data_IF_250809361536
#
_entry.id   IF_250809361536
#
_cell.length_a   1.000
_cell.length_b   1.000
_cell.length_c   1.000
_cell.angle_alpha   90.00
_cell.angle_beta   90.00
_cell.angle_gamma   90.00
#
_symmetry.space_group_name_H-M   'P 1'
#
loop_
_entity.id
_entity.type
_entity.pdbx_description
1 polymer ?
#
# COMPACT_ATOMS: atom_id res chain seq x y z
N UNK A 1 0.51 55.29 48.39
CA UNK A 1 0.10 54.83 47.72
C UNK A 1 1.44 53.40 47.65
N UNK A 2 0.59 51.90 48.11
CA UNK A 2 0.68 50.78 48.33
C UNK A 2 1.08 50.23 47.12
N UNK A 3 2.03 49.45 46.79
CA UNK A 3 3.15 48.94 45.51
C UNK A 3 2.04 47.52 45.04
N UNK A 4 2.26 47.75 44.02
CA UNK A 4 1.92 46.66 42.76
C UNK A 4 1.77 45.13 43.24
N UNK A 5 0.42 44.53 42.65
CA UNK A 5 0.59 43.07 42.53
C UNK A 5 1.33 42.60 41.09
N UNK A 6 2.17 41.48 42.25
CA UNK A 6 3.17 40.86 41.37
C UNK A 6 2.12 39.68 40.81
N UNK A 7 2.08 39.27 39.96
CA UNK A 7 1.29 38.00 38.99
C UNK A 7 2.62 37.34 38.62
N UNK A 8 2.77 36.24 39.19
CA UNK A 8 3.93 35.43 38.86
C UNK A 8 3.28 34.49 37.72
N UNK A 9 3.76 34.86 36.90
CA UNK A 9 3.34 33.89 35.13
C UNK A 9 3.81 32.32 35.60
N UNK A 10 2.90 31.53 35.83
CA UNK A 10 3.17 30.03 35.90
C UNK A 10 3.83 29.77 34.08
N UNK A 11 4.86 29.69 33.91
CA UNK A 11 5.48 28.74 32.83
C UNK A 11 5.02 27.60 32.96
N UNK A 12 4.28 27.05 31.82
CA UNK A 12 3.96 25.39 32.00
C UNK A 12 4.96 24.62 31.28
N UNK A 13 5.76 24.69 31.59
CA UNK A 13 6.95 23.58 30.58
C UNK A 13 6.14 21.78 30.13
N UNK A 14 6.38 22.71 28.88
CA UNK A 14 5.50 21.43 27.99
C UNK A 14 6.36 20.21 28.01
N UNK A 15 5.53 19.32 28.10
CA UNK A 15 5.99 17.79 28.47
C UNK A 15 6.60 17.19 27.03
N UNK A 16 7.64 17.69 26.50
CA UNK A 16 7.69 16.77 25.08
C UNK A 16 7.85 15.71 25.34
N UNK A 17 7.05 14.61 24.71
CA UNK A 17 7.09 13.47 24.97
C UNK A 17 8.21 13.22 23.85
N UNK A 18 9.30 12.17 24.39
CA UNK A 18 10.39 11.96 23.14
C UNK A 18 9.93 10.57 22.89
N UNK A 19 9.51 10.38 21.93
CA UNK A 19 9.05 9.53 20.44
C UNK A 19 10.16 8.40 21.00
N UNK A 20 10.22 7.68 21.35
CA UNK A 20 10.63 6.46 21.41
C UNK A 20 10.77 5.52 20.27
N UNK A 21 11.73 5.08 19.47
CA UNK A 21 11.53 4.54 18.30
C UNK A 21 11.37 3.17 18.56
N UNK A 22 10.08 2.74 18.59
CA UNK A 22 9.91 1.57 18.17
C UNK A 22 10.07 0.69 16.78
N UNK A 23 11.01 0.27 16.77
CA UNK A 23 11.54 -0.84 15.78
C UNK A 23 10.84 -2.15 15.61
N UNK A 24 9.69 -2.33 14.47
CA UNK A 24 8.38 -3.13 14.37
C UNK A 24 9.24 -4.00 13.36
N UNK A 25 9.60 -5.25 14.30
CA UNK A 25 9.48 -6.27 14.18
C UNK A 25 8.77 -7.10 14.21
N UNK A 26 8.35 -8.48 12.75
CA UNK A 26 7.37 -9.59 13.35
C UNK A 26 7.99 -10.24 14.48
N UNK A 27 6.57 -10.98 15.21
CA UNK A 27 7.24 -11.95 16.10
C UNK A 27 8.27 -12.42 15.69
N UNK A 28 9.02 -13.07 17.21
CA UNK A 28 10.51 -13.82 16.76
C UNK A 28 10.18 -15.38 15.80
N UNK A 29 8.92 -15.88 15.53
CA UNK A 29 8.45 -16.87 15.12
C UNK A 29 7.76 -16.92 13.66
N UNK A 30 7.87 -15.54 12.96
CA UNK A 30 7.32 -15.21 11.79
C UNK A 30 8.86 -14.26 10.74
N UNK A 31 9.06 -14.63 9.87
CA UNK A 31 10.25 -13.69 8.77
C UNK A 31 9.22 -12.48 7.93
N UNK A 32 9.99 -11.87 7.64
CA UNK A 32 9.27 -10.80 6.65
C UNK A 32 8.69 -11.66 5.29
N UNK A 33 9.51 -12.31 5.00
CA UNK A 33 8.95 -13.52 4.07
C UNK A 33 7.98 -13.94 3.84
N UNK A 34 7.47 -14.72 4.81
CA UNK A 34 6.60 -15.94 5.35
C UNK A 34 5.60 -14.50 5.56
N UNK A 35 5.32 -13.26 6.31
CA UNK A 35 4.09 -12.94 6.25
C UNK A 35 3.73 -11.52 4.54
N UNK A 36 5.04 -11.81 3.74
CA UNK A 36 4.51 -11.42 2.38
C UNK A 36 3.79 -12.04 2.08
N UNK A 37 4.43 -13.85 1.93
CA UNK A 37 3.97 -15.06 1.28
C UNK A 37 2.84 -15.00 2.03
N UNK A 38 2.19 -14.94 3.02
CA UNK A 38 1.08 -15.02 3.46
C UNK A 38 -0.18 -14.32 3.40
N UNK A 39 0.56 -12.81 2.98
CA UNK A 39 -0.75 -11.82 2.87
C UNK A 39 -0.73 -12.10 1.13
N UNK A 40 0.00 -11.70 0.66
CA UNK A 40 -0.17 -11.56 -0.89
C UNK A 40 -0.57 -12.88 -1.22
N UNK A 41 -1.07 -14.50 -0.65
CA UNK A 41 -1.75 -15.13 -1.25
C UNK A 41 -3.29 -15.18 -0.69
N UNK A 42 -3.25 -14.66 0.18
CA UNK A 42 -4.60 -14.02 0.27
C UNK A 42 -5.04 -12.95 -0.32
N UNK A 43 -4.39 -11.88 -0.62
CA UNK A 43 -4.91 -11.06 -1.79
C UNK A 43 -5.43 -11.59 -2.91
N UNK A 44 -4.89 -12.74 -3.72
CA UNK A 44 -4.92 -13.00 -4.42
C UNK A 44 -6.46 -13.92 -4.53
N UNK A 45 -6.75 -14.61 -3.07
CA UNK A 45 -8.04 -15.51 -3.18
C UNK A 45 -8.76 -14.53 -3.25
N UNK A 46 -8.55 -13.25 -2.17
CA UNK A 46 -9.56 -12.33 -2.39
C UNK A 46 -10.06 -11.49 -3.59
N UNK A 47 -9.02 -11.72 -4.33
CA UNK A 47 -9.47 -10.87 -6.03
C UNK A 47 -10.27 -12.42 -6.92
N UNK A 48 -9.45 -13.59 -6.58
CA UNK A 48 -10.37 -14.89 -7.47
C UNK A 48 -11.87 -14.76 -7.17
N UNK A 49 -12.24 -14.48 -5.80
CA UNK A 49 -14.05 -14.85 -5.52
C UNK A 49 -14.46 -13.51 -5.28
N UNK A 50 -13.88 -12.22 -5.57
CA UNK A 50 -14.37 -10.87 -6.03
C UNK A 50 -14.90 -10.37 -7.19
N UNK A 51 -15.53 -9.60 -7.26
CA UNK A 51 -15.52 -8.69 -8.43
C UNK A 51 -15.06 -7.72 -8.96
N UNK A 52 -13.92 -8.00 -9.91
CA UNK A 52 -13.21 -6.98 -10.29
C UNK A 52 -13.71 -5.25 -10.42
N UNK A 53 -14.66 -5.41 -10.50
CA UNK A 53 -15.72 -4.17 -11.09
C UNK A 53 -16.31 -3.37 -9.66
N UNK A 54 -15.43 -3.87 -8.58
CA UNK A 54 -16.32 -3.29 -7.53
C UNK A 54 -15.60 -2.31 -6.78
N UNK A 55 -16.07 -1.08 -6.46
CA UNK A 55 -15.54 -0.10 -6.32
C UNK A 55 -14.82 -0.43 -4.89
N UNK A 56 -13.79 0.51 -4.77
CA UNK A 56 -12.46 -0.33 -2.99
C UNK A 56 -12.90 1.59 -2.61
N UNK A 57 -13.98 1.54 -1.46
CA UNK A 57 -14.14 2.95 -1.17
C UNK A 57 -12.80 3.69 -0.42
N UNK A 58 -12.01 3.39 0.15
CA UNK A 58 -10.64 3.38 0.54
C UNK A 58 -10.04 4.10 -0.03
N UNK A 59 -9.71 4.16 -1.72
CA UNK A 59 -9.08 4.04 -3.06
C UNK A 59 -9.88 4.55 -3.71
N UNK A 60 -10.75 6.25 -3.59
CA UNK A 60 -11.90 6.48 -4.78
C UNK A 60 -11.74 6.66 -6.20
N UNK A 61 -12.50 6.33 -7.07
CA UNK A 61 -12.42 6.11 -8.46
C UNK A 61 -11.83 4.53 -8.72
N UNK A 62 -11.22 3.96 -8.11
CA UNK A 62 -10.43 2.78 -8.40
C UNK A 62 -11.44 1.37 -8.57
N UNK A 63 -11.81 0.20 -8.90
CA UNK A 63 -12.36 -0.58 -8.52
C UNK A 63 -11.32 -1.59 -7.97
N UNK A 64 -11.80 -2.95 -7.54
CA UNK A 64 -11.05 -4.39 -6.98
C UNK A 64 -9.73 -4.49 -8.09
N UNK A 65 -9.94 -4.83 -9.38
CA UNK A 65 -9.03 -4.50 -10.65
C UNK A 65 -8.15 -3.70 -10.81
N UNK A 66 -8.78 -2.51 -10.47
CA UNK A 66 -7.38 -1.16 -10.67
C UNK A 66 -6.51 -0.94 -9.10
N UNK A 67 -6.97 -1.75 -8.46
CA UNK A 67 -5.86 -2.18 -7.40
C UNK A 67 -5.43 -3.31 -7.07
N UNK A 68 -5.80 -4.54 -8.00
CA UNK A 68 -5.00 -5.64 -8.05
C UNK A 68 -3.75 -5.33 -9.14
N UNK A 69 -4.40 -4.76 -10.29
CA UNK A 69 -3.27 -3.96 -11.62
C UNK A 69 -2.12 -3.28 -10.90
N UNK A 70 -2.22 -2.34 -9.88
CA UNK A 70 -1.70 -1.62 -8.65
C UNK A 70 -0.48 -1.88 -8.04
N UNK A 71 -0.92 -3.25 -7.82
CA UNK A 71 -0.31 -3.90 -6.38
C UNK A 71 0.81 -5.07 -6.96
N UNK A 72 0.27 -5.27 -8.22
CA UNK A 72 0.75 -6.71 -9.03
C UNK A 72 2.19 -5.73 -10.02
N UNK A 73 1.67 -3.97 -10.05
CA UNK A 73 2.86 -3.28 -10.94
C UNK A 73 3.85 -3.40 -9.52
N UNK A 74 3.23 -2.61 -8.53
CA UNK A 74 4.50 -2.55 -7.36
C UNK A 74 5.07 -3.45 -7.26
N UNK A 75 4.90 -4.89 -7.34
CA UNK A 75 5.57 -6.30 -7.02
C UNK A 75 7.07 -6.87 -7.81
N UNK A 76 6.19 -6.03 -9.31
CA UNK A 76 7.39 -5.66 -10.42
C UNK A 76 8.36 -4.97 -10.23
N UNK A 77 7.86 -3.89 -9.33
CA UNK A 77 8.95 -2.74 -9.14
C UNK A 77 10.01 -3.48 -8.33
N UNK A 78 9.42 -3.33 -7.40
CA UNK A 78 10.47 -3.90 -6.76
C UNK A 78 11.38 -5.08 -6.45
N UNK A 79 10.75 -5.84 -7.66
CA UNK A 79 11.43 -7.26 -8.25
C UNK A 79 13.03 -6.78 -8.51
N UNK A 80 12.36 -5.92 -9.90
CA UNK A 80 13.24 -5.21 -10.75
C UNK A 80 14.51 -4.32 -9.62
N UNK A 81 13.94 -3.25 -8.78
CA UNK A 81 14.84 -2.33 -7.55
C UNK A 81 15.85 -2.93 -6.94
N UNK A 82 15.07 -4.37 -6.25
CA UNK A 82 16.11 -5.76 -6.32
C UNK A 82 17.40 -6.18 -6.93
N UNK A 83 16.74 -6.30 -8.02
CA UNK A 83 17.86 -7.33 -9.19
C UNK A 83 18.80 -6.16 -9.78
N UNK A 84 17.95 -5.00 -10.36
CA UNK A 84 18.80 -4.02 -11.07
C UNK A 84 19.95 -3.05 -10.25
N UNK A 85 18.83 -2.02 -9.35
CA UNK A 85 19.67 -1.68 -8.43
C UNK A 85 19.28 -0.27 -8.64
N UNK A 86 18.06 0.10 -9.64
CA UNK A 86 17.12 1.26 -10.28
C UNK A 86 15.78 1.34 -10.23
N UNK A 87 15.10 2.55 -10.40
CA UNK A 87 13.84 2.71 -10.01
C UNK A 87 13.17 2.63 -11.73
N UNK A 88 13.92 2.08 -12.63
CA UNK A 88 13.32 2.58 -13.91
C UNK A 88 12.58 1.51 -14.51
N UNK A 89 12.26 0.33 -14.49
CA UNK A 89 11.54 -0.31 -14.55
C UNK A 89 9.86 0.28 -15.11
N UNK A 90 9.05 -0.07 -16.25
CA UNK A 90 7.29 0.70 -16.25
C UNK A 90 6.60 -1.26 -15.96
N UNK A 91 5.60 -1.20 -15.05
CA UNK A 91 5.14 -2.68 -15.19
C UNK A 91 4.31 -3.07 -16.12
N UNK A 92 4.49 -4.12 -16.26
CA UNK A 92 2.85 -5.08 -17.45
C UNK A 92 1.92 -4.42 -16.75
N UNK A 93 1.25 -4.06 -17.69
CA UNK A 93 -0.47 -4.22 -16.29
C UNK A 93 -1.11 -5.27 -16.72
N UNK A 94 -2.08 -5.19 -15.62
CA UNK A 94 -2.99 -6.66 -15.71
C UNK A 94 -3.54 -6.94 -16.69
N UNK A 95 -3.69 -7.81 -17.41
CA UNK A 95 -4.99 -8.28 -18.63
C UNK A 95 -5.95 -7.86 -18.35
N UNK A 96 -6.80 -7.36 -19.19
CA UNK A 96 -8.55 -7.71 -19.55
C UNK A 96 -8.81 -8.90 -19.11
N UNK A 97 -8.88 -9.50 -17.86
CA UNK A 97 -9.06 -10.77 -17.63
C UNK A 97 -10.34 -10.78 -16.46
N UNK A 98 -11.36 -11.96 -16.53
CA UNK A 98 -11.92 -12.01 -15.29
C UNK A 98 -11.15 -12.22 -13.83
N UNK A 99 -12.37 -12.57 -12.98
CA UNK A 99 -11.63 -12.44 -11.57
C UNK A 99 -9.98 -13.25 -11.46
N UNK A 100 -10.48 -14.83 -11.67
CA UNK A 100 -9.47 -15.35 -11.55
C UNK A 100 -8.13 -15.69 -12.58
N UNK A 101 -8.28 -14.94 -13.83
CA UNK A 101 -6.98 -14.55 -14.56
C UNK A 101 -6.36 -13.41 -13.93
N UNK A 102 -7.14 -12.42 -13.14
CA UNK A 102 -6.35 -11.45 -12.45
C UNK A 102 -5.67 -12.01 -11.48
N UNK A 103 -6.18 -12.74 -10.67
CA UNK A 103 -5.46 -13.32 -9.80
C UNK A 103 -3.92 -14.27 -9.73
N UNK A 104 -4.62 -14.78 -10.68
CA UNK A 104 -3.29 -15.64 -11.55
C UNK A 104 -2.16 -14.53 -11.89
N UNK A 105 -2.74 -13.42 -12.77
CA UNK A 105 -1.73 -12.24 -12.91
C UNK A 105 -0.71 -11.66 -11.75
N UNK A 106 -1.75 -11.67 -11.10
CA UNK A 106 -0.99 -10.69 -9.58
C UNK A 106 -0.39 -12.36 -8.67
N UNK A 107 -0.66 -13.34 -8.59
CA UNK A 107 0.26 -14.17 -7.69
C UNK A 107 1.19 -14.64 -8.74
N UNK A 108 1.43 -14.82 -10.15
CA UNK A 108 3.11 -14.67 -10.81
C UNK A 108 3.61 -13.73 -9.90
N UNK A 109 3.71 -12.77 -10.02
CA UNK A 109 4.73 -11.15 -9.68
C UNK A 109 4.89 -11.38 -8.21
N UNK A 110 3.58 -11.68 -7.21
CA UNK A 110 3.85 -12.01 -5.86
C UNK A 110 4.89 -13.21 -5.79
N UNK A 111 5.05 -14.04 -6.33
CA UNK A 111 6.02 -15.29 -6.32
C UNK A 111 7.14 -14.61 -6.85
N UNK A 112 7.25 -14.26 -7.80
CA UNK A 112 8.31 -13.45 -8.43
C UNK A 112 9.22 -12.96 -7.74
N UNK A 113 8.32 -11.46 -7.05
CA UNK A 113 8.90 -10.61 -5.46
C UNK A 113 9.35 -11.56 -4.69
N UNK A 114 8.64 -12.38 -4.34
CA UNK A 114 9.31 -13.23 -2.96
C UNK A 114 11.00 -14.32 -3.33
N UNK A 115 10.67 -14.77 -4.56
CA UNK A 115 11.83 -15.42 -5.00
C UNK A 115 12.93 -14.85 -4.95
N UNK A 116 13.01 -13.43 -5.60
CA UNK A 116 13.83 -12.36 -5.59
C UNK A 116 14.23 -11.62 -4.48
N UNK A 117 13.54 -11.71 -3.13
CA UNK A 117 13.73 -11.53 -1.85
C UNK A 117 14.23 -12.53 -1.26
N UNK A 118 13.85 -13.51 -1.47
CA UNK A 118 14.81 -15.16 -0.55
C UNK A 118 15.73 -15.18 -1.05
N UNK A 119 16.09 -15.17 -2.31
CA UNK A 119 17.44 -15.40 -2.98
C UNK A 119 18.50 -14.31 -2.43
N UNK A 120 18.38 -13.50 -1.60
CA UNK A 120 19.40 -12.64 -1.05
C UNK A 120 19.27 -12.50 0.51
N UNK A 121 20.11 -12.14 1.16
CA UNK A 121 20.15 -11.39 2.38
C UNK A 121 19.86 -10.54 2.62
N UNK A 122 18.98 -10.33 3.81
CA UNK A 122 18.21 -9.02 4.32
C UNK A 122 19.18 -7.91 4.13
N UNK A 123 20.27 -7.89 3.96
CA UNK A 123 21.72 -6.58 4.36
C UNK A 123 22.08 -6.57 2.42
N UNK A 124 21.92 -7.41 1.62
CA UNK A 124 22.24 -7.46 0.04
C UNK A 124 21.72 -5.97 -0.34
N UNK A 125 22.85 -5.01 -0.52
CA UNK A 125 22.77 -3.84 -1.54
C UNK A 125 21.49 -3.80 -2.34
N UNK A 126 20.43 -2.49 -2.13
CA UNK A 126 19.16 -2.72 -3.03
C UNK A 126 19.01 -1.14 -3.40
N UNK A 127 18.43 -0.88 -4.55
CA UNK A 127 18.29 0.49 -5.13
C UNK A 127 16.56 0.81 -4.04
N UNK A 128 16.13 1.86 -3.21
CA UNK A 128 15.12 2.04 -2.37
C UNK A 128 14.97 3.07 -2.60
N UNK A 129 13.08 3.63 -1.77
CA UNK A 129 12.57 4.67 -1.65
C UNK A 129 13.21 5.39 -0.72
N UNK A 130 14.27 4.95 -0.03
CA UNK A 130 15.16 5.29 1.43
C UNK A 130 16.34 5.74 0.98
N UNK A 131 16.61 6.66 1.32
CA UNK A 131 18.06 6.93 1.20
C UNK A 131 18.87 6.33 2.26
N UNK A 132 18.28 6.38 3.40
CA UNK A 132 19.32 6.02 4.50
C UNK A 132 19.42 4.29 4.72
N UNK A 133 18.30 3.71 4.26
CA UNK A 133 18.08 2.21 3.95
C UNK A 133 18.13 1.62 2.54
N UNK A 134 19.53 1.06 2.33
CA UNK A 134 19.89 0.88 1.08
C UNK A 134 19.89 -0.82 0.87
N UNK A 135 18.84 -1.11 1.28
CA UNK A 135 19.08 -3.31 1.36
C UNK A 135 17.64 -3.16 0.80
N UNK A 136 17.86 -4.84 1.21
CA UNK A 136 16.95 -5.79 0.22
C UNK A 136 15.80 -5.89 1.48
N UNK A 137 16.29 -5.81 2.73
CA UNK A 137 15.25 -5.45 4.00
C UNK A 137 14.60 -4.64 3.86
N UNK A 138 14.98 -3.31 3.82
CA UNK A 138 13.82 -2.60 3.62
C UNK A 138 12.24 -2.99 2.28
N UNK A 139 12.77 -3.41 1.57
CA UNK A 139 11.75 -3.74 0.49
C UNK A 139 11.01 -5.13 1.17
N UNK A 140 11.42 -6.23 1.55
CA UNK A 140 10.86 -7.24 2.45
C UNK A 140 9.61 -6.77 3.51
N UNK A 141 9.94 -5.37 4.09
CA UNK A 141 9.21 -4.10 5.00
C UNK A 141 8.17 -4.06 4.07
N UNK A 142 8.68 -2.65 3.61
CA UNK A 142 7.78 -2.24 2.27
C UNK A 142 6.81 -3.11 1.54
N UNK A 143 7.06 -4.22 1.16
CA UNK A 143 6.21 -4.80 0.04
C UNK A 143 4.81 -5.82 0.92
N UNK A 144 5.14 -5.75 2.37
CA UNK A 144 4.25 -6.16 3.85
C UNK A 144 3.67 -5.69 3.67
N UNK A 145 3.95 -4.28 4.00
CA UNK A 145 3.32 -3.07 3.98
C UNK A 145 2.14 -3.17 2.87
N UNK A 146 2.64 -2.68 1.79
CA UNK A 146 1.97 -2.68 0.53
C UNK A 146 0.83 -3.29 0.75
N UNK A 147 0.99 -4.71 0.72
CA UNK A 147 0.05 -6.10 0.88
C UNK A 147 -0.75 -5.64 1.45
N UNK A 148 0.01 -5.74 3.00
CA UNK A 148 -1.77 -5.70 4.49
C UNK A 148 -2.24 -4.34 3.85
N UNK A 149 -1.65 -3.13 3.33
CA UNK A 149 -3.04 -2.10 3.33
C UNK A 149 -3.85 -2.21 2.08
N UNK A 150 -3.76 -2.83 1.12
CA UNK A 150 -4.40 -3.60 0.01
C UNK A 150 -5.20 -4.78 -0.13
N UNK A 151 -4.85 -5.37 0.54
CA UNK A 151 -5.87 -6.54 1.43
C UNK A 151 -6.76 -5.92 2.22
N UNK A 152 -6.52 -5.31 2.99
CA UNK A 152 -7.78 -4.52 3.91
C UNK A 152 -8.42 -3.66 2.87
N UNK A 153 -7.96 -2.65 2.11
CA UNK A 153 -8.76 -2.48 0.89
C UNK A 153 -10.09 -3.47 -0.23
N UNK A 154 -9.42 -4.37 -0.22
CA UNK A 154 -10.13 -5.30 -0.82
C UNK A 154 -10.92 -6.04 0.04
N UNK A 155 -10.84 -6.31 1.22
CA UNK A 155 -11.06 -7.17 1.81
C UNK A 155 -12.73 -5.97 2.41
N UNK A 156 -12.71 -5.02 2.80
CA UNK A 156 -13.52 -3.44 3.26
C UNK A 156 -14.20 -3.75 2.05
N UNK A 157 -13.79 -3.66 0.59
CA UNK A 157 -14.36 -3.15 -0.55
C UNK A 157 -15.53 -4.25 -0.77
N UNK A 158 -15.34 -5.54 -0.06
CA UNK A 158 -16.28 -6.66 -0.43
C UNK A 158 -17.23 -7.32 0.93
N UNK A 159 -16.19 -6.22 2.10
CA UNK A 159 -17.63 -6.39 3.76
C UNK A 159 -16.96 -7.41 3.92
N UNK A 160 -15.50 -7.58 4.11
CA UNK A 160 -15.24 -8.75 4.87
C UNK A 160 -14.14 -8.30 5.71
N UNK A 161 -13.44 -7.10 5.46
CA UNK A 161 -12.33 -6.54 6.37
C UNK A 161 -12.48 -6.69 7.76
N UNK A 162 -11.39 -7.40 8.33
CA UNK A 162 -10.66 -7.64 9.92
C UNK A 162 -10.04 -6.35 10.09
N UNK A 163 -9.34 -5.92 11.74
CA UNK A 163 -8.70 -5.41 11.97
C UNK A 163 -7.23 -5.61 11.72
N UNK A 164 -6.60 -4.65 11.09
CA UNK A 164 -4.97 -4.98 11.06
C UNK A 164 -4.28 -5.37 12.06
N UNK A 165 -3.54 -6.44 12.49
CA UNK A 165 -2.73 -6.80 13.36
C UNK A 165 -1.67 -5.63 13.08
N UNK A 166 -1.94 -4.97 15.03
CA UNK A 166 -0.71 -3.84 15.21
C UNK A 166 0.54 -4.35 14.93
N UNK A 167 1.05 -5.27 15.01
CA UNK A 167 2.71 -5.42 14.20
C UNK A 167 2.60 -5.57 12.72
N UNK A 168 1.98 -5.39 12.18
CA UNK A 168 1.43 -5.18 10.50
C UNK A 168 1.15 -3.57 10.11
N UNK A 169 0.41 -3.22 10.80
CA UNK A 169 -0.02 -1.35 11.14
C UNK A 169 1.45 -1.07 11.51
N UNK A 170 2.00 -0.96 12.21
CA UNK A 170 3.77 -0.47 12.56
C UNK A 170 4.73 -0.68 11.63
N UNK A 171 4.44 -1.29 10.24
CA UNK A 171 5.41 -0.97 9.52
C UNK A 171 5.31 0.13 8.31
N UNK A 172 4.82 0.93 8.67
CA UNK A 172 4.32 2.32 7.96
C UNK A 172 5.95 3.05 7.96
N UNK A 173 5.94 3.20 6.53
CA UNK A 173 7.18 3.50 6.23
C UNK A 173 7.01 5.15 7.07
N UNK A 174 7.97 5.86 8.27
CA UNK A 174 7.74 6.44 9.10
C UNK A 174 7.88 8.20 8.47
N UNK A 175 8.74 8.79 7.03
CA UNK A 175 8.76 9.72 6.19
C UNK A 175 7.59 10.10 4.78
N UNK A 176 6.36 8.88 5.05
CA UNK A 176 5.31 9.03 4.41
C UNK A 176 4.32 9.07 4.73
N UNK A 177 3.36 10.44 4.98
CA UNK A 177 2.33 10.72 5.22
C UNK A 177 1.33 10.92 4.23
N UNK A 178 1.94 9.69 3.42
CA UNK A 178 1.08 10.17 2.03
C UNK A 178 -0.32 8.86 1.61
N UNK A 179 -1.28 9.46 2.75
CA UNK A 179 -2.61 8.92 2.11
C UNK A 179 -2.80 7.72 0.76
N UNK A 180 -3.14 6.56 0.78
CA UNK A 180 -3.39 5.51 -0.18
C UNK A 180 -3.35 7.02 -1.72
N UNK A 181 -4.36 7.74 -1.59
CA UNK A 181 -4.04 8.54 -3.06
C UNK A 181 -3.29 8.97 -4.08
N UNK A 182 -1.84 8.72 -3.50
CA UNK A 182 -0.78 9.48 -4.41
C UNK A 182 1.29 9.11 -3.98
N UNK A 183 1.02 7.42 -3.82
CA UNK A 183 2.63 7.69 -4.07
C UNK A 183 3.07 7.50 -5.31
N UNK A 184 4.00 8.79 -5.93
CA UNK A 184 4.75 8.62 -7.02
C UNK A 184 5.63 7.42 -7.21
N UNK A 185 5.46 6.43 -7.67
CA UNK A 185 6.11 5.34 -8.27
C UNK A 185 6.60 6.21 -9.55
N UNK A 186 8.70 5.67 -9.62
CA UNK A 186 9.44 6.35 -10.75
C UNK A 186 8.86 6.53 -11.97
N UNK A 187 7.45 5.44 -12.52
CA UNK A 187 7.08 5.73 -13.47
C UNK A 187 5.73 6.58 -13.79
N UNK A 188 5.40 7.16 -12.71
CA UNK A 188 4.32 8.11 -12.53
C UNK A 188 2.99 6.93 -12.21
N UNK A 189 1.93 7.96 -11.76
CA UNK A 189 0.73 7.35 -11.30
C UNK A 189 0.03 7.18 -12.85
N UNK A 190 -0.10 6.11 -12.78
CA UNK A 190 -1.35 5.69 -14.33
C UNK A 190 -2.80 6.29 -13.80
N UNK A 191 -3.54 7.05 -14.36
CA UNK A 191 -4.78 7.65 -14.11
C UNK A 191 -5.38 6.03 -15.07
N UNK A 192 -5.98 5.35 -14.31
CA UNK A 192 -6.80 4.28 -14.98
C UNK A 192 -8.43 5.02 -15.17
N UNK A 193 -8.57 4.54 -16.40
CA UNK A 193 -9.64 5.88 -16.63
C UNK A 193 -11.36 5.93 -16.06
N UNK A 194 -11.47 6.92 -15.66
CA UNK A 194 -12.67 7.27 -15.11
C UNK A 194 -14.28 6.85 -15.94
N UNK A 195 -14.54 6.07 -15.99
CA UNK A 195 -15.70 5.91 -16.49
C UNK A 195 -16.62 7.02 -17.11
N UNK A 196 -17.39 7.15 -18.50
CA UNK A 196 -18.23 7.95 -18.74
C UNK A 196 -19.31 8.24 -17.74
N UNK A 197 -19.44 9.83 -17.13
CA UNK A 197 -20.66 9.93 -16.29
C UNK A 197 -21.76 10.17 -17.08
N UNK A 198 -22.74 9.16 -17.13
CA UNK A 198 -23.61 8.99 -17.81
C UNK A 198 -24.73 10.34 -17.86
N UNK A 199 -24.81 11.06 -19.47
CA UNK A 199 -25.74 12.19 -19.90
C UNK A 199 -26.99 11.68 -19.27
N UNK A 200 -27.28 12.68 -18.18
CA UNK A 200 -29.15 12.29 -17.79
C UNK A 200 -29.69 12.28 -19.08
N UNK A 201 -30.65 11.69 -19.05
CA UNK A 201 -31.89 11.81 -20.03
C UNK A 201 -32.69 12.64 -19.88
N UNK A 202 -32.95 13.93 -20.08
CA UNK A 202 -33.52 15.29 -20.06
C UNK A 202 -35.10 15.15 -20.49
N UNK A 203 -36.53 14.10 -19.82
CA UNK A 203 -37.34 13.90 -20.38
C UNK A 203 -38.07 15.64 -20.39
N UNK A 204 -38.55 16.15 -21.75
CA UNK A 204 -39.16 17.00 -21.59
C UNK A 204 -40.58 16.20 -22.56
N UNK A 205 -41.84 16.16 -21.69
CA UNK A 205 -43.43 15.79 -21.57
C UNK A 205 -43.35 17.47 -21.39
N UNK A 206 -43.85 18.18 -22.92
CA UNK A 206 -45.06 19.18 -22.97
C UNK A 206 -46.25 19.28 -22.59
N UNK A 207 -46.84 19.58 -22.05
CA UNK A 207 -48.57 19.90 -21.84
C UNK A 207 -48.69 20.19 -23.30
N UNK A 208 -49.88 19.65 -23.45
CA UNK A 208 -51.11 20.42 -24.11
C UNK A 208 -52.35 20.59 -23.97
#
# INVERSE_FOLDING_TARGET
>A
MGGDRNHAGRQQAGHAQEVREVRVTPAPDRSWLDLLRTQAERFAQVVEHGDPAREVISCPGWTLRDLTDHLGGVHQWAAHAVVEGDPSLEPEPAPPAGAAGLAAWYRRYATTLVDVLTARPAEAPAWTLDRDDRTAGFWRRRQVHEVTMHLWDAEHALGMAQPIEPALAGTAWRRSSTSCTRVRYGWGVRQLGRPPSGSRHRTSTRAS
#
